data_IF_796940184218
#
_entry.id   IF_796940184218
#
_cell.length_a   1.000
_cell.length_b   1.000
_cell.length_c   1.000
_cell.angle_alpha   90.00
_cell.angle_beta   90.00
_cell.angle_gamma   90.00
#
_symmetry.space_group_name_H-M   'P 1'
#
loop_
_entity.id
_entity.type
_entity.pdbx_description
1 polymer ?
#
# COMPACT_ATOMS: atom_id res chain seq x y z
N UNK A 1 1.10 -1.79 -13.80
CA UNK A 1 1.25 -1.18 -13.19
C UNK A 1 1.14 -0.59 -12.05
N UNK A 2 2.05 0.42 -10.55
CA UNK A 2 1.45 0.68 -9.72
C UNK A 2 1.17 2.16 -9.28
N UNK A 3 0.76 2.79 -9.21
CA UNK A 3 0.21 4.25 -8.74
C UNK A 3 -0.30 4.05 -7.52
N UNK A 4 -0.27 5.76 -7.18
CA UNK A 4 -1.18 6.10 -5.54
C UNK A 4 -1.26 7.58 -6.05
N UNK A 5 -2.79 7.75 -5.32
CA UNK A 5 -3.02 9.16 -5.12
C UNK A 5 -3.45 9.44 -3.63
N UNK A 6 -3.25 10.88 -3.32
CA UNK A 6 -3.79 11.16 -2.18
C UNK A 6 -4.89 12.37 -2.28
N UNK A 7 -5.60 11.45 -1.78
CA UNK A 7 -6.94 12.30 -1.80
C UNK A 7 -6.79 13.83 -0.66
N UNK A 8 -6.68 15.09 -1.35
CA UNK A 8 -7.32 15.88 -0.39
C UNK A 8 -7.66 15.84 0.87
N UNK A 9 -7.25 15.40 1.80
CA UNK A 9 -7.93 15.82 3.40
C UNK A 9 -8.26 17.24 3.62
N UNK A 10 -9.35 16.97 3.26
CA UNK A 10 -10.20 18.76 3.14
C UNK A 10 -10.30 18.67 4.99
N UNK A 11 -9.47 19.08 5.04
CA UNK A 11 -9.20 19.59 6.87
C UNK A 11 -10.73 19.54 7.75
N UNK A 12 -10.50 18.71 8.04
CA UNK A 12 -11.40 18.33 9.64
C UNK A 12 -10.96 17.21 10.61
N UNK A 13 -10.11 16.41 10.67
CA UNK A 13 -9.68 15.23 11.56
C UNK A 13 -8.09 15.47 10.61
N UNK A 14 -6.71 15.37 11.66
CA UNK A 14 -5.64 14.94 11.69
C UNK A 14 -5.40 13.43 10.55
N UNK A 15 -6.46 12.94 9.96
CA UNK A 15 -5.70 11.59 9.87
C UNK A 15 -5.61 11.66 8.15
N UNK A 16 -5.06 10.92 7.52
CA UNK A 16 -4.77 11.10 6.03
C UNK A 16 -5.19 9.99 5.16
N UNK A 17 -5.77 10.14 4.11
CA UNK A 17 -6.57 9.32 3.29
C UNK A 17 -5.55 8.89 2.43
N UNK A 18 -5.32 7.76 1.92
CA UNK A 18 -4.42 6.86 0.83
C UNK A 18 -4.91 6.09 0.22
N UNK A 19 -5.19 6.43 -1.17
CA UNK A 19 -5.60 5.60 -2.27
C UNK A 19 -4.70 4.52 -3.27
N UNK A 20 -4.53 3.70 -3.41
CA UNK A 20 -3.47 2.47 -3.78
C UNK A 20 -4.07 2.59 -5.24
N UNK A 21 -3.80 2.07 -6.22
CA UNK A 21 -4.04 1.68 -7.54
C UNK A 21 -3.30 0.71 -7.97
N UNK A 22 -3.96 -0.39 -8.38
CA UNK A 22 -2.77 -1.43 -9.01
C UNK A 22 -3.21 -2.52 -10.06
N UNK A 23 -2.48 -2.29 -11.23
CA UNK A 23 -2.69 -3.13 -12.46
C UNK A 23 -1.78 -4.35 -12.43
N UNK A 24 -2.22 -5.28 -12.25
CA UNK A 24 -1.10 -6.20 -12.90
C UNK A 24 -0.76 -6.79 -14.20
N UNK A 25 0.35 -6.69 -14.60
CA UNK A 25 1.29 -6.68 -15.67
C UNK A 25 0.95 -8.04 -16.17
N UNK A 26 1.03 -9.17 -15.39
CA UNK A 26 1.16 -10.53 -15.91
C UNK A 26 -0.11 -11.51 -14.53
N UNK A 27 -0.54 -12.35 -14.98
CA UNK A 27 -1.19 -13.25 -14.03
C UNK A 27 -0.65 -13.17 -12.44
N UNK A 28 -1.20 -12.92 -11.82
CA UNK A 28 -0.40 -13.50 -10.52
C UNK A 28 -1.20 -14.70 -10.16
N UNK A 29 0.05 -15.65 -9.41
CA UNK A 29 -0.84 -16.72 -8.85
C UNK A 29 -1.33 -16.94 -7.11
N UNK A 30 -1.46 -17.57 -7.16
CA UNK A 30 -2.83 -18.00 -5.25
C UNK A 30 -1.75 -17.64 -4.11
N UNK A 31 -0.04 -17.69 -4.74
CA UNK A 31 0.84 -17.70 -3.45
C UNK A 31 1.26 -16.04 -3.11
N UNK A 32 0.29 -14.78 -3.31
CA UNK A 32 0.79 -13.68 -3.24
C UNK A 32 -0.51 -12.90 -2.39
N UNK A 33 -0.18 -12.28 -1.41
CA UNK A 33 -0.73 -11.24 -1.02
C UNK A 33 -0.77 -9.58 -0.88
N UNK A 34 -1.70 -8.65 -0.68
CA UNK A 34 -0.76 -6.80 -0.80
C UNK A 34 -0.42 -6.97 0.51
N UNK A 35 0.75 -6.07 1.16
CA UNK A 35 1.08 -6.48 1.86
C UNK A 35 0.61 -4.24 2.10
N UNK A 36 0.82 -3.50 3.25
CA UNK A 36 0.24 -2.13 3.03
C UNK A 36 0.61 -2.12 4.81
N UNK A 37 1.94 -1.16 5.16
CA UNK A 37 2.53 -1.53 6.15
C UNK A 37 2.63 0.07 6.76
N UNK A 38 3.01 0.77 7.58
CA UNK A 38 3.15 2.36 8.08
C UNK A 38 4.41 1.67 9.06
N UNK A 39 5.42 2.42 8.77
CA UNK A 39 6.67 2.45 9.24
C UNK A 39 7.29 3.46 9.61
N UNK A 40 8.17 3.60 10.97
CA UNK A 40 8.70 4.91 11.66
C UNK A 40 10.36 4.92 10.26
N UNK A 41 11.09 5.54 10.38
CA UNK A 41 12.42 5.88 10.16
C UNK A 41 13.44 4.58 10.18
N UNK A 42 13.34 4.13 11.70
CA UNK A 42 14.01 2.64 11.44
C UNK A 42 13.42 1.73 10.95
N UNK A 43 12.29 1.79 10.34
CA UNK A 43 11.50 0.68 9.35
C UNK A 43 10.75 -0.35 10.62
N UNK A 44 10.27 0.38 11.68
CA UNK A 44 9.60 -0.55 12.71
C UNK A 44 8.28 -0.73 12.18
N UNK A 45 7.52 -1.40 12.66
CA UNK A 45 6.37 -1.65 12.01
C UNK A 45 5.07 -0.87 12.85
N UNK A 46 4.42 0.16 12.47
CA UNK A 46 3.60 0.73 13.48
C UNK A 46 1.98 0.40 13.54
N UNK A 47 1.25 0.60 14.40
CA UNK A 47 -0.43 0.59 14.15
C UNK A 47 -0.31 1.86 14.04
N UNK A 48 -1.77 2.75 13.28
CA UNK A 48 -1.94 3.96 12.98
C UNK A 48 -2.88 3.57 11.42
N UNK A 49 -1.99 3.03 10.57
CA UNK A 49 -2.68 2.70 9.25
C UNK A 49 -4.10 1.23 9.54
N UNK A 50 -4.94 1.98 8.67
CA UNK A 50 -6.53 1.04 8.96
C UNK A 50 -6.78 1.25 7.66
N UNK A 51 -7.28 -0.20 7.31
CA UNK A 51 -8.28 -0.30 5.98
C UNK A 51 -9.55 0.26 5.67
N UNK A 52 -9.62 0.69 4.88
CA UNK A 52 -11.17 1.30 4.62
C UNK A 52 -11.53 0.40 3.67
N UNK A 53 -11.02 0.14 2.60
CA UNK A 53 -11.33 -0.79 1.36
C UNK A 53 -10.28 -1.11 0.78
N UNK A 54 -10.17 -3.12 0.88
CA UNK A 54 -9.45 -3.23 0.50
C UNK A 54 -9.82 -4.22 -1.14
N UNK A 55 -8.75 -4.34 -2.20
CA UNK A 55 -9.11 -4.76 -2.82
C UNK A 55 -9.41 -6.30 -3.38
N UNK A 56 -9.77 -7.24 -4.24
CA UNK A 56 -9.84 -8.49 -4.14
C UNK A 56 -8.52 -8.76 -4.16
N UNK A 57 -8.53 -10.43 -3.76
CA UNK A 57 -7.19 -11.03 -3.69
C UNK A 57 -6.45 -10.74 -4.86
N UNK A 58 -4.86 -10.79 -4.69
CA UNK A 58 -3.78 -10.81 -6.20
C UNK A 58 -4.27 -11.95 -6.89
N UNK A 59 -4.67 -13.25 -6.98
CA UNK A 59 -4.98 -13.69 -7.39
C UNK A 59 -6.44 -13.55 -8.75
N UNK A 60 -6.92 -12.76 -8.37
CA UNK A 60 -8.07 -12.31 -9.23
C UNK A 60 -8.17 -11.13 -9.87
N UNK A 61 -6.62 -10.93 -9.72
CA UNK A 61 -6.23 -9.42 -10.20
C UNK A 61 -5.23 -10.14 -12.33
N UNK A 62 -6.65 -9.62 -12.82
CA UNK A 62 -6.03 -9.84 -14.23
C UNK A 62 -5.49 -8.74 -15.27
N UNK A 63 -4.69 -9.23 -16.43
CA UNK A 63 -4.02 -8.32 -17.02
C UNK A 63 -4.67 -7.45 -18.15
N UNK A 64 -6.01 -7.10 -18.02
CA UNK A 64 -7.21 -6.54 -18.31
C UNK A 64 -7.20 -5.01 -18.77
N UNK A 65 -6.24 -4.76 -18.41
CA UNK A 65 -6.38 -3.28 -17.54
C UNK A 65 -7.20 -2.83 -16.72
N UNK A 66 -7.49 -3.49 -15.78
CA UNK A 66 -8.44 -3.16 -14.82
C UNK A 66 -7.62 -3.13 -13.32
N UNK A 67 -8.06 -1.75 -12.82
CA UNK A 67 -7.35 -1.27 -11.88
C UNK A 67 -7.94 -1.36 -10.63
N UNK A 68 -6.99 -2.34 -9.91
CA UNK A 68 -7.73 -2.35 -8.52
C UNK A 68 -7.20 -1.39 -7.32
N UNK A 69 -8.23 -0.73 -6.62
CA UNK A 69 -8.42 0.33 -5.68
C UNK A 69 -8.12 -0.33 -4.11
N UNK A 70 -7.65 -0.03 -3.28
CA UNK A 70 -7.60 0.24 -2.25
C UNK A 70 -7.38 1.65 -1.13
N UNK A 71 -8.21 1.63 -0.18
CA UNK A 71 -7.89 3.10 0.66
C UNK A 71 -7.59 2.60 2.10
N UNK A 72 -6.75 3.12 2.31
CA UNK A 72 -6.45 3.90 3.93
C UNK A 72 -6.52 4.63 4.73
N UNK A 73 -6.94 4.70 6.18
CA UNK A 73 -6.87 5.88 6.72
C UNK A 73 -5.62 5.67 7.57
N UNK A 74 -4.64 6.59 7.68
CA UNK A 74 -3.64 6.70 8.35
C UNK A 74 -3.52 7.82 9.78
N UNK A 75 -3.89 7.17 10.99
CA UNK A 75 -4.20 8.21 12.09
C UNK A 75 -3.37 9.53 12.54
N UNK A 76 -4.08 10.29 12.68
CA UNK A 76 -3.69 11.66 12.92
C UNK A 76 -2.71 11.79 14.12
N UNK A 77 -3.13 10.88 14.86
CA UNK A 77 -2.74 10.82 16.25
C UNK A 77 -1.19 10.58 16.40
N UNK A 78 -0.46 9.83 15.27
CA UNK A 78 0.97 9.59 15.35
C UNK A 78 1.97 11.21 15.77
N UNK A 79 2.88 10.57 16.52
CA UNK A 79 3.60 11.90 16.59
C UNK A 79 4.22 12.55 15.63
N UNK A 80 4.55 14.02 15.36
CA UNK A 80 4.66 15.20 14.53
C UNK A 80 5.91 14.36 13.98
N UNK A 81 6.21 13.73 12.96
CA UNK A 81 7.38 12.86 12.24
C UNK A 81 7.22 12.55 10.92
N UNK A 82 8.47 11.81 10.23
CA UNK A 82 8.27 11.00 9.27
C UNK A 82 7.50 10.23 9.00
N UNK A 83 6.68 9.72 8.40
CA UNK A 83 6.65 8.14 8.23
C UNK A 83 6.62 7.19 7.09
N UNK A 84 7.23 5.99 6.83
CA UNK A 84 6.98 5.57 5.42
C UNK A 84 6.23 4.31 5.29
N UNK A 85 4.83 4.68 4.12
CA UNK A 85 3.91 3.81 4.00
C UNK A 85 4.73 3.04 2.77
N UNK A 86 4.71 1.42 3.14
CA UNK A 86 5.32 0.32 2.23
C UNK A 86 3.91 -0.52 2.10
N UNK A 87 4.16 -0.90 0.59
CA UNK A 87 2.89 -1.49 -0.39
C UNK A 87 3.78 -2.36 -1.39
N UNK A 88 3.53 -3.35 -0.85
CA UNK A 88 4.16 -4.46 -2.13
C UNK A 88 3.24 -5.78 -2.22
N UNK A 89 3.48 -6.59 -2.77
CA UNK A 89 3.30 -7.98 -3.11
C UNK A 89 4.29 -9.00 -2.57
N UNK A 90 3.44 -9.77 -1.33
CA UNK A 90 4.56 -10.34 -0.44
C UNK A 90 4.06 -11.89 -1.03
N UNK A 91 4.90 -13.06 -1.25
CA UNK A 91 5.09 -14.11 -1.37
C UNK A 91 4.51 -14.65 0.03
N UNK A 92 3.17 -15.83 0.14
CA UNK A 92 2.70 -16.05 1.41
C UNK A 92 3.59 -17.00 2.21
N UNK A 93 4.25 -18.25 1.12
CA UNK A 93 5.04 -18.95 2.11
C UNK A 93 6.72 -19.21 2.27
N UNK A 94 7.23 -17.89 1.06
CA UNK A 94 8.56 -17.99 0.95
C UNK A 94 8.62 -16.86 1.81
N UNK A 95 7.70 -15.96 1.94
CA UNK A 95 7.63 -15.10 2.44
C UNK A 95 8.55 -13.49 1.45
N UNK A 96 9.63 -13.61 0.17
CA UNK A 96 9.81 -13.05 -0.70
C UNK A 96 8.87 -11.92 -1.36
N UNK A 97 9.11 -10.56 -1.53
CA UNK A 97 8.63 -9.56 -2.26
C UNK A 97 8.85 -10.23 -3.73
N UNK A 98 7.80 -10.03 -4.32
CA UNK A 98 7.69 -10.07 -5.82
C UNK A 98 7.61 -8.42 -6.24
N UNK A 99 9.04 -8.22 -7.05
CA UNK A 99 9.55 -7.05 -8.15
C UNK A 99 8.60 -6.57 -8.36
N UNK A 100 8.51 -4.89 -8.43
CA UNK A 100 7.53 -3.94 -9.23
C UNK A 100 8.33 -4.47 -10.98
N UNK A 101 7.66 -3.06 -11.78
CA UNK A 101 8.33 -3.19 -12.69
C UNK A 101 9.96 -2.38 -12.73
N UNK A 102 9.63 -1.70 -12.12
CA UNK A 102 11.15 -0.93 -12.01
C UNK A 102 12.30 -1.47 -11.58
N UNK A 103 11.96 -2.73 -10.80
CA UNK A 103 12.68 -3.51 -10.34
C UNK A 103 12.92 -3.40 -8.77
N UNK A 104 12.07 -2.54 -8.15
CA UNK A 104 11.93 -2.06 -6.45
C UNK A 104 11.50 -3.13 -5.72
N UNK A 105 11.64 -3.79 -4.33
CA UNK A 105 10.36 -4.69 -3.98
C UNK A 105 9.06 -4.16 -3.21
N UNK A 106 9.54 -2.76 -3.00
CA UNK A 106 7.67 -1.86 -2.74
C UNK A 106 8.37 -0.50 -3.43
N UNK A 107 6.84 0.02 -2.70
CA UNK A 107 6.32 1.26 -3.05
C UNK A 107 6.45 1.86 -1.85
N UNK A 108 7.42 2.76 -1.54
CA UNK A 108 7.33 3.34 -0.17
C UNK A 108 7.22 4.65 -0.55
N UNK A 109 5.80 5.08 0.47
CA UNK A 109 5.12 6.85 0.62
C UNK A 109 5.53 7.49 1.54
N UNK A 110 6.53 8.54 1.75
CA UNK A 110 6.70 9.41 2.89
C UNK A 110 5.48 10.10 3.25
N UNK A 111 5.10 9.83 4.29
CA UNK A 111 3.89 10.64 5.13
C UNK A 111 5.21 11.52 6.02
N UNK A 112 4.57 13.15 5.76
CA UNK A 112 4.78 14.23 6.73
C UNK A 112 3.53 14.35 7.68
N UNK A 113 3.59 14.09 8.66
CA UNK A 113 2.90 14.21 9.67
C UNK A 113 3.17 15.76 10.81
#
# INVERSE_FOLDING_TARGET
MVGYDRWPAQASSNDVLLALYWEAVQPLGTAYELVVELTDNDYRSLSGIETLCRPPNPAAWHTSGVVHQAAYRISGDLPTRTYTVQVGLRNRETGDWLPLTDGSERLKLRIGQ
#
